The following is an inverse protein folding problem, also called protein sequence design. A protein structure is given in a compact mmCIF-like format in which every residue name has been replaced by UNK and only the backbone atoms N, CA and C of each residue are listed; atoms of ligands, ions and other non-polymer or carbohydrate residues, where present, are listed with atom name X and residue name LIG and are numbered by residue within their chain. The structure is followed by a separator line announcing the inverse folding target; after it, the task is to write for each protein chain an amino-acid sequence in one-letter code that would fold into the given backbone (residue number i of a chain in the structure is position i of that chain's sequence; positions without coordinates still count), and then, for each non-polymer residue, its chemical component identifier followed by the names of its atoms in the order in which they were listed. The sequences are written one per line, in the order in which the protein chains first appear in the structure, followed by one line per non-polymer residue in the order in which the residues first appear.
data_IF_343566631352
#
_entry.id   IF_343566631352
#
_cell.length_a   1.000
_cell.length_b   1.000
_cell.length_c   1.000
_cell.angle_alpha   90.00
_cell.angle_beta   90.00
_cell.angle_gamma   90.00
#
_symmetry.space_group_name_H-M   'P 1'
#
loop_
_entity.id
_entity.type
_entity.pdbx_description
1 polymer ?
#
# COMPACT_ATOMS: atom_id res chain seq x y z
N UNK A 1 50.03 38.77 -18.05
CA UNK A 1 49.50 37.57 -18.57
C UNK A 1 47.91 37.57 -19.11
N UNK A 2 47.28 38.04 -19.04
CA UNK A 2 46.17 38.54 -19.93
C UNK A 2 45.89 39.36 -20.76
N UNK A 3 46.17 39.39 -22.06
CA UNK A 3 45.86 40.15 -23.45
C UNK A 3 45.96 39.37 -24.40
N UNK A 4 45.11 38.06 -24.52
CA UNK A 4 45.13 37.30 -25.53
C UNK A 4 43.80 36.82 -25.87
N UNK A 5 42.80 37.26 -25.21
CA UNK A 5 41.66 36.70 -25.24
C UNK A 5 40.06 37.66 -25.95
N UNK A 6 40.36 38.73 -26.79
CA UNK A 6 39.35 39.47 -27.61
C UNK A 6 39.17 39.43 -29.10
N UNK A 7 40.05 38.58 -29.30
CA UNK A 7 40.32 38.47 -30.91
C UNK A 7 39.81 37.40 -32.16
N UNK A 8 38.78 36.75 -31.51
CA UNK A 8 37.57 35.90 -31.92
C UNK A 8 36.47 36.05 -32.10
N UNK A 9 35.72 37.46 -31.50
CA UNK A 9 34.54 37.13 -31.57
C UNK A 9 33.36 38.03 -32.53
N UNK A 10 34.42 38.41 -33.70
CA UNK A 10 33.96 38.80 -35.22
C UNK A 10 33.13 38.25 -36.50
N UNK A 11 33.09 37.01 -36.41
CA UNK A 11 32.48 36.27 -37.25
C UNK A 11 31.44 35.22 -37.40
N UNK A 12 30.54 35.40 -36.04
CA UNK A 12 29.37 34.71 -35.83
C UNK A 12 27.99 35.64 -36.63
N UNK A 13 28.00 36.22 -37.95
CA UNK A 13 26.76 36.72 -38.43
C UNK A 13 25.61 35.40 -38.73
N UNK A 14 24.83 35.25 -37.63
CA UNK A 14 23.43 34.57 -37.49
C UNK A 14 22.79 34.78 -38.84
N UNK A 15 22.26 33.86 -39.55
CA UNK A 15 20.97 33.60 -40.18
C UNK A 15 20.31 34.21 -39.92
N UNK A 16 19.22 35.45 -39.81
CA UNK A 16 17.53 35.52 -39.75
C UNK A 16 17.02 34.61 -40.36
N UNK A 17 15.66 34.39 -39.69
CA UNK A 17 14.61 33.50 -40.45
C UNK A 17 15.05 32.51 -39.77
N UNK A 18 13.63 32.05 -38.89
CA UNK A 18 13.78 30.69 -38.12
C UNK A 18 12.26 30.68 -36.57
N UNK A 19 11.49 31.80 -37.35
CA UNK A 19 10.56 32.21 -36.21
C UNK A 19 9.43 31.53 -35.72
N UNK A 20 9.05 30.90 -37.31
CA UNK A 20 7.79 29.71 -37.48
C UNK A 20 8.38 28.18 -36.83
N UNK A 21 9.54 28.10 -36.95
CA UNK A 21 9.14 26.16 -36.74
C UNK A 21 9.39 26.66 -34.98
N UNK A 22 9.97 27.21 -34.19
CA UNK A 22 10.09 27.35 -32.89
C UNK A 22 8.66 27.27 -32.11
N UNK A 23 7.50 27.55 -32.60
CA UNK A 23 6.30 27.67 -32.19
C UNK A 23 5.59 26.74 -32.07
N UNK A 24 5.92 25.90 -33.62
CA UNK A 24 4.87 24.55 -33.65
C UNK A 24 5.62 23.47 -32.68
N UNK A 25 6.78 23.66 -32.32
CA UNK A 25 7.43 22.39 -31.81
C UNK A 25 6.81 22.55 -29.79
N UNK A 26 6.70 24.02 -29.65
CA UNK A 26 6.64 24.36 -27.94
C UNK A 26 5.07 23.88 -27.73
N UNK A 27 3.90 24.34 -28.84
CA UNK A 27 2.38 24.12 -28.82
C UNK A 27 2.80 22.26 -28.76
N UNK A 28 3.33 21.68 -29.63
CA UNK A 28 3.35 20.43 -29.30
C UNK A 28 3.61 19.84 -28.18
N UNK A 29 4.56 20.18 -27.59
CA UNK A 29 5.01 19.86 -26.05
C UNK A 29 3.98 20.50 -25.02
N UNK A 30 3.12 21.46 -24.64
CA UNK A 30 2.14 21.78 -24.15
C UNK A 30 0.63 21.02 -24.68
N UNK A 31 0.57 20.44 -25.57
CA UNK A 31 -0.60 19.63 -26.08
C UNK A 31 -0.37 17.72 -25.55
N UNK A 32 1.38 17.43 -25.51
CA UNK A 32 1.64 16.48 -24.35
C UNK A 32 1.38 16.49 -22.94
N UNK A 33 1.51 17.81 -22.46
CA UNK A 33 1.65 17.86 -21.33
C UNK A 33 -0.02 18.25 -20.56
N UNK A 34 -0.78 18.74 -21.79
CA UNK A 34 -2.34 18.53 -21.17
C UNK A 34 -3.07 17.56 -21.49
N UNK A 35 -2.62 16.07 -21.96
CA UNK A 35 -3.04 14.64 -22.48
C UNK A 35 -2.70 14.25 -20.82
N UNK A 36 -1.58 14.37 -20.39
CA UNK A 36 -1.67 13.74 -19.38
C UNK A 36 -2.04 14.45 -17.59
N UNK A 37 -2.67 15.58 -18.03
CA UNK A 37 -3.67 16.20 -16.63
C UNK A 37 -5.17 16.06 -16.98
N UNK A 38 -5.35 15.54 -18.11
CA UNK A 38 -6.86 15.56 -17.91
C UNK A 38 -7.13 14.06 -18.17
N UNK A 39 -8.08 13.83 -17.14
CA UNK A 39 -8.47 12.21 -16.85
C UNK A 39 -9.45 11.79 -18.36
N UNK A 40 -8.89 10.60 -18.43
CA UNK A 40 -9.19 10.05 -20.33
C UNK A 40 -10.92 10.10 -20.91
N UNK A 41 -11.70 10.74 -21.67
CA UNK A 41 -12.80 10.26 -21.57
C UNK A 41 -13.21 8.56 -21.74
N UNK A 42 -14.12 8.66 -21.26
CA UNK A 42 -14.58 7.13 -21.21
C UNK A 42 -14.93 6.82 -22.50
N UNK A 43 -14.21 5.78 -22.97
CA UNK A 43 -15.02 5.04 -24.39
C UNK A 43 -14.60 3.51 -24.49
N UNK A 44 -15.38 3.31 -24.98
CA UNK A 44 -16.89 1.58 -24.56
C UNK A 44 -15.47 0.39 -24.80
N UNK A 45 -15.60 -0.62 -23.78
CA UNK A 45 -16.00 -1.64 -23.80
C UNK A 45 -15.04 -2.25 -25.12
N UNK A 46 -14.01 -2.86 -24.91
CA UNK A 46 -13.62 -3.93 -25.80
C UNK A 46 -13.30 -5.01 -25.16
N UNK A 47 -13.81 -6.07 -24.90
CA UNK A 47 -13.64 -7.56 -24.60
C UNK A 47 -12.16 -8.08 -24.95
N UNK A 48 -11.30 -8.74 -23.84
CA UNK A 48 -10.55 -10.27 -24.12
C UNK A 48 -9.08 -9.82 -24.86
N UNK A 49 -8.01 -9.79 -24.26
CA UNK A 49 -6.73 -9.70 -24.16
C UNK A 49 -6.14 -10.03 -22.85
N UNK A 50 -5.68 -11.18 -23.07
CA UNK A 50 -4.59 -11.43 -21.62
C UNK A 50 -3.48 -10.53 -21.26
N UNK A 51 -3.33 -10.10 -20.24
CA UNK A 51 -2.25 -9.26 -19.65
C UNK A 51 -0.81 -9.92 -19.38
N UNK A 52 -0.50 -10.26 -20.29
CA UNK A 52 1.34 -10.93 -20.02
C UNK A 52 1.97 -9.63 -18.52
N UNK A 53 2.36 -9.73 -17.98
CA UNK A 53 2.95 -9.36 -16.60
C UNK A 53 4.10 -8.10 -17.67
N UNK A 54 4.46 -6.41 -18.08
CA UNK A 54 5.47 -6.12 -18.19
C UNK A 54 6.47 -6.38 -17.72
N UNK A 55 7.46 -6.66 -18.66
CA UNK A 55 9.13 -7.23 -18.39
C UNK A 55 9.52 -6.43 -18.16
N UNK A 56 10.20 -6.55 -16.98
CA UNK A 56 11.10 -5.24 -16.37
C UNK A 56 12.43 -5.39 -17.09
N UNK A 57 13.00 -6.34 -17.39
CA UNK A 57 13.71 -7.11 -18.14
C UNK A 57 14.65 -6.03 -19.47
N UNK A 58 13.19 -5.67 -20.25
CA UNK A 58 12.88 -5.11 -21.24
C UNK A 58 12.82 -3.83 -21.34
N UNK A 59 12.28 -3.21 -20.18
CA UNK A 59 12.72 -2.07 -19.69
C UNK A 59 14.18 -1.32 -19.49
N UNK A 60 15.07 -2.25 -18.63
CA UNK A 60 16.42 -2.20 -18.23
C UNK A 60 16.99 -2.35 -19.83
N UNK A 61 17.05 -3.54 -20.86
CA UNK A 61 17.79 -2.69 -21.95
C UNK A 61 17.31 -2.13 -22.78
N UNK A 62 16.44 -1.19 -22.81
CA UNK A 62 15.42 -0.27 -23.40
C UNK A 62 16.52 0.74 -22.57
N UNK A 63 16.54 1.17 -21.45
CA UNK A 63 17.36 2.09 -20.71
C UNK A 63 19.07 1.92 -21.56
N UNK A 64 19.86 0.55 -21.28
CA UNK A 64 21.04 0.28 -21.52
C UNK A 64 21.14 1.00 -22.87
N UNK A 65 20.64 0.30 -24.20
CA UNK A 65 20.31 1.35 -25.43
C UNK A 65 20.11 2.45 -25.70
N UNK A 66 19.75 3.36 -24.66
CA UNK A 66 19.51 4.68 -24.73
C UNK A 66 20.48 5.24 -24.71
N UNK A 67 21.25 4.57 -23.10
CA UNK A 67 22.62 5.43 -22.61
C UNK A 67 23.51 5.12 -23.85
N UNK A 68 23.64 3.47 -23.99
CA UNK A 68 24.64 3.33 -25.43
C UNK A 68 24.74 4.72 -26.03
N UNK A 69 23.21 5.03 -26.88
CA UNK A 69 23.15 5.79 -28.01
C UNK A 69 23.61 7.32 -27.74
N UNK A 70 23.42 7.33 -26.08
CA UNK A 70 23.98 8.95 -25.48
C UNK A 70 25.48 9.13 -25.23
N UNK A 71 26.23 7.34 -25.06
CA UNK A 71 27.50 7.66 -24.78
C UNK A 71 28.24 8.23 -26.25
N UNK A 72 27.92 7.03 -27.13
CA UNK A 72 28.08 7.19 -28.76
C UNK A 72 28.11 8.53 -29.44
N UNK A 73 27.12 9.10 -28.95
CA UNK A 73 26.72 10.72 -29.59
C UNK A 73 27.70 11.79 -29.07
N UNK A 74 28.00 11.55 -27.59
CA UNK A 74 28.83 12.69 -26.90
C UNK A 74 30.02 11.84 -26.85
N UNK A 75 30.69 11.11 -27.80
CA UNK A 75 31.67 10.56 -28.00
C UNK A 75 31.95 11.02 -29.71
N UNK A 76 31.10 11.42 -30.59
CA UNK A 76 30.90 11.81 -31.97
C UNK A 76 31.35 13.59 -31.56
N UNK A 77 30.46 13.78 -30.76
CA UNK A 77 30.60 15.43 -30.29
C UNK A 77 31.97 16.11 -29.97
N UNK A 78 33.36 14.62 -28.77
CA UNK A 78 34.31 15.08 -28.45
C UNK A 78 34.99 14.68 -29.26
N UNK A 79 34.74 13.76 -30.39
CA UNK A 79 35.80 13.74 -31.62
C UNK A 79 35.74 15.03 -32.50
N UNK A 80 34.89 15.77 -32.85
CA UNK A 80 34.30 16.68 -33.54
C UNK A 80 34.98 17.98 -32.89
N UNK A 81 34.63 18.05 -31.54
CA UNK A 81 35.80 19.33 -30.55
C UNK A 81 37.31 19.16 -30.59
N UNK A 82 38.16 18.18 -30.12
CA UNK A 82 39.27 17.64 -30.79
C UNK A 82 39.79 17.96 -32.11
N UNK A 83 38.85 18.14 -32.92
CA UNK A 83 39.59 18.42 -34.39
C UNK A 83 38.98 19.64 -34.92
N UNK A 84 38.18 20.75 -34.21
CA UNK A 84 38.39 22.10 -34.12
C UNK A 84 39.51 22.76 -33.19
N UNK A 85 39.61 21.57 -31.83
CA UNK A 85 40.93 22.42 -31.28
C UNK A 85 42.28 22.24 -32.00
N UNK A 86 42.26 21.25 -32.44
CA UNK A 86 43.60 21.25 -33.48
C UNK A 86 43.59 22.37 -34.43
N UNK A 87 42.28 22.63 -35.42
CA UNK A 87 42.57 23.64 -36.35
C UNK A 87 42.53 25.01 -36.02
N UNK A 88 42.17 25.09 -34.32
CA UNK A 88 42.18 26.55 -33.87
C UNK A 88 43.91 26.43 -33.97
N UNK A 89 44.45 25.46 -33.17
CA UNK A 89 45.41 25.40 -32.76
C UNK A 89 46.70 25.82 -33.96
N UNK A 90 46.32 25.05 -35.47
CA UNK A 90 47.40 25.66 -36.39
C UNK A 90 47.06 26.84 -36.73
N UNK A 91 45.72 27.54 -36.66
CA UNK A 91 45.42 28.67 -37.14
C UNK A 91 46.04 29.63 -36.18
N UNK A 92 46.36 29.65 -34.89
CA UNK A 92 46.77 30.41 -34.12
C UNK A 92 48.46 29.95 -34.16
N UNK A 93 48.96 29.17 -34.54
CA UNK A 93 49.99 29.10 -35.16
C UNK A 93 50.68 29.84 -36.53
N UNK A 94 49.84 29.93 -37.83
CA UNK A 94 49.86 31.15 -38.78
C UNK A 94 49.75 32.24 -38.35
N UNK A 95 48.63 32.56 -37.50
CA UNK A 95 48.86 34.23 -37.12
C UNK A 95 49.98 34.76 -35.96
N UNK A 96 50.70 33.87 -35.36
CA UNK A 96 51.45 33.91 -34.17
C UNK A 96 52.62 34.68 -36.02
N UNK A 97 52.87 33.52 -37.01
CA UNK A 97 54.14 33.70 -37.61
C UNK A 97 54.06 34.88 -38.79
N UNK A 98 52.68 35.00 -39.22
CA UNK A 98 52.16 36.83 -39.98
C UNK A 98 52.31 37.81 -38.91
N UNK A 99 51.93 37.52 -37.06
CA UNK A 99 52.41 39.00 -36.43
C UNK A 99 53.78 39.13 -36.25
N UNK A 100 54.73 38.05 -36.83
CA UNK A 100 56.42 37.77 -36.88
C UNK A 100 56.56 38.99 -38.10
N UNK A 101 56.12 38.34 -38.97
CA UNK A 101 56.44 38.88 -40.54
C UNK A 101 56.05 40.45 -40.41
N UNK A 102 54.89 40.68 -40.02
CA UNK A 102 53.94 42.29 -40.14
C UNK A 102 55.06 42.86 -39.16
N UNK A 103 55.51 42.41 -37.72
CA UNK A 103 56.77 43.27 -37.01
C UNK A 103 58.02 43.55 -37.74
N UNK A 104 58.63 42.37 -38.40
CA UNK A 104 59.42 42.36 -39.63
C UNK A 104 59.78 43.67 -40.49
N UNK A 105 58.52 43.76 -41.00
CA UNK A 105 58.11 45.27 -42.43
C UNK A 105 58.03 46.28 -41.49
N UNK A 106 57.33 46.41 -39.93
CA UNK A 106 57.18 47.94 -39.75
C UNK A 106 58.64 48.22 -39.41
N UNK A 107 59.81 47.39 -39.06
CA UNK A 107 61.09 47.77 -38.96
C UNK A 107 61.88 48.17 -39.49
N UNK A 108 61.60 47.31 -40.91
CA UNK A 108 62.09 47.72 -42.16
C UNK A 108 61.44 49.18 -42.77
N UNK A 109 59.76 49.43 -42.58
CA UNK A 109 59.47 51.08 -42.77
C UNK A 109 60.09 51.82 -42.03
N UNK A 110 60.31 51.92 -40.93
CA UNK A 110 60.63 52.65 -40.34
C UNK A 110 62.57 53.00 -40.32
N UNK A 111 63.04 51.90 -41.04
CA UNK A 111 64.69 52.16 -41.35
C UNK A 111 64.25 52.77 -42.55
N UNK A 112 63.66 52.82 -43.41
CA UNK A 112 63.22 53.75 -44.43
C UNK A 112 62.96 54.60 -44.79
N UNK A 113 62.10 55.29 -43.51
CA UNK A 113 61.27 56.58 -42.88
C UNK A 113 62.53 57.05 -42.74
N UNK A 114 63.43 56.45 -42.02
CA UNK A 114 64.90 57.62 -41.43
C UNK A 114 65.62 58.10 -42.58
N UNK A 115 66.20 57.13 -43.64
CA UNK A 115 66.70 57.12 -44.55
C UNK A 115 66.29 58.41 -45.57
N UNK A 116 65.14 58.51 -45.81
CA UNK A 116 64.25 59.46 -46.25
C UNK A 116 64.47 60.90 -45.83
N UNK A 117 64.04 61.00 -44.39
CA UNK A 117 64.34 62.13 -43.53
C UNK A 117 65.92 62.70 -43.40
N UNK A 118 66.98 61.79 -43.87
CA UNK A 118 68.60 62.15 -43.98
C UNK A 118 68.29 62.66 -45.23
N UNK A 119 67.65 62.56 -46.16
CA UNK A 119 67.67 62.79 -48.00
C UNK A 119 66.86 64.33 -47.91
N UNK A 120 66.29 64.27 -47.08
CA UNK A 120 65.29 65.36 -47.26
C UNK A 120 66.32 66.64 -46.68
N UNK A 121 66.94 66.09 -45.15
CA UNK A 121 67.98 67.29 -44.86
C UNK A 121 69.08 67.99 -45.49
N UNK A 122 69.51 66.71 -45.88
CA UNK A 122 70.99 67.01 -47.49
C UNK A 122 70.31 67.87 -48.38
N UNK A 123 68.78 67.96 -48.65
CA UNK A 123 68.65 69.02 -49.99
C UNK A 123 68.16 69.92 -49.32
N UNK A 124 68.02 70.15 -48.12
CA UNK A 124 67.61 71.36 -47.34
C UNK A 124 68.74 72.34 -47.44
N UNK A 125 69.80 71.77 -46.98
CA UNK A 125 71.19 72.17 -47.11
C UNK A 125 71.98 72.20 -48.24
N UNK A 126 71.31 71.83 -49.10
CA UNK A 126 72.21 72.28 -50.48
C UNK A 126 71.29 73.69 -51.34
N UNK A 127 70.14 73.54 -50.45
CA UNK A 127 69.10 74.71 -51.06
C UNK A 127 70.10 76.28 -50.70
N UNK A 128 70.47 76.30 -49.10
CA UNK A 128 70.83 77.05 -48.40
C UNK A 128 72.37 77.91 -48.93
N UNK A 129 72.79 77.07 -50.26
CA UNK A 129 74.51 77.13 -50.23
C UNK A 129 74.23 77.77 -51.96
N UNK A 130 72.81 78.09 -52.45
CA UNK A 130 72.73 78.54 -54.07
C UNK A 130 72.12 79.77 -53.88
N UNK A 131 72.14 80.87 -53.28
CA UNK A 131 71.81 81.93 -52.98
C UNK A 131 72.94 82.89 -53.13
N UNK A 132 73.84 82.96 -53.91
CA UNK A 132 74.45 84.52 -54.32
C UNK A 132 75.16 84.33 -55.47
N UNK A 133 74.65 85.08 -56.93
CA UNK A 133 75.73 86.03 -57.67
C UNK A 133 74.60 86.21 -58.79
N UNK A 134 75.26 87.80 -59.06
CA UNK A 134 75.57 88.08 -59.92
C UNK A 134 75.06 88.84 -61.32
N UNK A 135 74.83 90.58 -61.46
CA UNK A 135 73.77 90.83 -62.07
C UNK A 135 75.12 91.07 -63.68
N UNK A 136 74.50 91.27 -65.03
CA UNK A 136 74.49 91.92 -66.41
C UNK A 136 73.82 92.42 -66.97
N UNK A 137 73.19 93.90 -67.12
CA UNK A 137 71.96 94.57 -67.85
C UNK A 137 72.13 94.38 -69.24
N UNK A 138 70.91 93.82 -69.86
CA UNK A 138 70.77 94.74 -71.35
C UNK A 138 70.14 92.98 -72.19
N UNK A 139 70.52 92.06 -72.21
CA UNK A 139 70.14 90.64 -72.69
C UNK A 139 69.07 90.20 -71.06
N UNK A 140 70.03 90.31 -69.91
CA UNK A 140 69.71 90.28 -69.18
C UNK A 140 68.07 91.22 -68.77
N UNK A 141 67.66 92.00 -69.24
CA UNK A 141 66.55 92.45 -68.97
C UNK A 141 65.14 91.14 -70.02
N UNK A 142 65.36 90.67 -70.88
CA UNK A 142 64.78 89.41 -71.20
C UNK A 142 65.15 88.26 -70.58
N UNK A 143 66.14 88.05 -70.18
CA UNK A 143 65.69 86.94 -69.26
C UNK A 143 65.79 87.20 -68.26
N UNK A 144 65.69 88.11 -66.94
CA UNK A 144 65.18 88.41 -65.97
C UNK A 144 64.11 88.29 -66.32
N UNK A 145 63.29 88.84 -67.23
CA UNK A 145 61.64 88.82 -67.65
C UNK A 145 61.55 87.15 -67.80
N UNK A 146 61.84 86.41 -68.25
CA UNK A 146 61.84 85.13 -69.00
C UNK A 146 61.93 84.69 -67.25
N UNK A 147 62.74 84.75 -66.43
CA UNK A 147 63.19 84.00 -64.96
C UNK A 147 61.81 84.62 -64.05
N UNK A 148 61.27 85.61 -63.95
CA UNK A 148 60.55 86.27 -63.58
C UNK A 148 58.87 85.30 -64.02
N UNK A 149 58.72 85.29 -65.42
CA UNK A 149 57.67 84.55 -66.08
C UNK A 149 57.90 82.91 -65.65
N UNK A 150 59.21 82.43 -65.43
CA UNK A 150 59.32 80.87 -64.92
C UNK A 150 59.18 81.25 -63.57
N UNK A 151 59.57 81.33 -62.56
CA UNK A 151 59.52 81.58 -61.44
C UNK A 151 58.10 81.88 -60.99
N UNK A 152 57.27 82.73 -61.29
CA UNK A 152 55.88 83.04 -61.36
C UNK A 152 54.79 81.55 -61.89
N UNK A 153 55.24 80.87 -62.75
CA UNK A 153 54.84 80.02 -63.27
C UNK A 153 55.13 78.77 -62.69
N UNK A 154 56.53 78.69 -61.81
CA UNK A 154 56.90 77.57 -60.29
C UNK A 154 55.91 78.10 -59.86
N UNK A 155 55.73 79.03 -59.17
CA UNK A 155 55.05 79.36 -57.62
C UNK A 155 53.20 79.21 -57.85
N UNK A 156 52.71 79.82 -59.15
CA UNK A 156 51.69 78.88 -59.49
C UNK A 156 51.06 77.89 -59.84
N UNK A 157 52.18 76.95 -60.00
CA UNK A 157 52.13 75.36 -59.85
C UNK A 157 52.14 74.89 -57.85
N UNK A 158 53.12 75.21 -57.44
CA UNK A 158 53.25 75.24 -56.09
C UNK A 158 51.94 75.84 -54.91
N UNK A 159 50.96 76.99 -55.81
CA UNK A 159 49.88 76.78 -55.59
C UNK A 159 48.96 76.52 -55.37
N UNK A 160 48.83 75.50 -56.68
CA UNK A 160 48.19 74.28 -57.21
C UNK A 160 48.10 73.36 -56.01
N UNK A 161 49.42 72.96 -56.05
CA UNK A 161 49.52 71.80 -54.84
C UNK A 161 49.38 72.24 -53.92
N UNK A 162 49.63 73.55 -52.82
CA UNK A 162 48.95 73.08 -52.21
C UNK A 162 47.77 73.39 -51.51
N UNK A 163 46.83 73.85 -52.93
CA UNK A 163 45.23 73.96 -52.34
C UNK A 163 44.69 72.29 -52.56
N UNK A 164 45.43 71.84 -53.76
CA UNK A 164 45.29 70.32 -53.24
C UNK A 164 45.67 69.51 -52.26
N UNK A 165 46.88 69.54 -51.69
CA UNK A 165 47.08 68.76 -50.39
C UNK A 165 46.06 69.41 -49.13
N UNK A 166 45.78 70.73 -49.26
CA UNK A 166 44.58 71.47 -48.05
C UNK A 166 43.38 70.22 -48.56
N UNK A 167 42.85 70.55 -49.91
CA UNK A 167 41.60 69.74 -49.59
C UNK A 167 42.13 68.13 -49.19
N UNK A 168 42.75 67.41 -49.19
CA UNK A 168 43.42 66.38 -49.29
C UNK A 168 43.09 65.98 -47.50
N UNK A 169 43.97 67.46 -47.07
CA UNK A 169 44.27 67.26 -45.30
C UNK A 169 42.45 67.44 -45.03
N UNK A 170 41.82 68.30 -45.70
CA UNK A 170 40.58 68.63 -45.03
C UNK A 170 39.71 67.44 -45.30
N UNK A 171 39.50 66.35 -46.25
CA UNK A 171 38.81 64.67 -46.99
C UNK A 171 39.54 64.03 -45.45
N UNK A 172 41.19 63.94 -45.35
CA UNK A 172 41.28 63.04 -44.39
C UNK A 172 40.57 63.28 -42.82
N UNK A 173 40.59 64.84 -42.03
CA UNK A 173 40.17 65.22 -41.22
C UNK A 173 38.89 64.82 -41.40
N UNK A 174 38.18 64.94 -41.93
CA UNK A 174 36.83 64.24 -41.98
C UNK A 174 35.96 63.01 -42.02
N UNK A 175 36.96 61.92 -42.51
CA UNK A 175 37.44 60.93 -42.76
C UNK A 175 37.57 60.43 -41.31
N UNK A 176 38.50 61.10 -40.48
CA UNK A 176 38.90 60.83 -39.15
C UNK A 176 37.81 61.07 -38.22
N UNK A 177 36.95 62.10 -38.13
CA UNK A 177 36.03 62.45 -37.43
C UNK A 177 34.75 61.36 -37.24
N UNK A 178 34.77 61.01 -38.68
CA UNK A 178 34.16 59.44 -38.65
C UNK A 178 34.44 57.93 -38.15
N UNK A 179 35.44 57.86 -38.28
CA UNK A 179 35.72 56.40 -37.70
C UNK A 179 36.44 56.82 -36.35
N UNK A 180 36.20 58.00 -35.70
CA UNK A 180 36.09 58.39 -34.11
C UNK A 180 34.80 58.38 -33.55
N UNK A 181 33.69 58.58 -34.80
CA UNK A 181 32.47 58.29 -33.98
C UNK A 181 32.02 57.28 -34.22
N UNK A 182 32.32 56.51 -35.37
CA UNK A 182 32.15 55.35 -35.65
C UNK A 182 32.33 54.36 -33.92
N UNK A 183 33.65 54.66 -34.09
CA UNK A 183 34.44 53.81 -32.85
C UNK A 183 33.52 54.25 -31.44
N UNK A 184 33.20 54.95 -30.99
CA UNK A 184 32.48 55.83 -30.27
C UNK A 184 31.18 54.71 -29.70
N UNK A 185 30.68 54.80 -31.06
CA UNK A 185 29.34 53.97 -31.04
C UNK A 185 29.49 52.44 -31.01
N UNK A 186 30.73 52.03 -31.02
CA UNK A 186 31.41 50.58 -30.99
C UNK A 186 31.65 49.94 -29.33
N UNK A 187 32.11 51.03 -28.80
CA UNK A 187 32.50 51.27 -27.35
C UNK A 187 31.33 50.94 -26.78
N UNK A 188 30.39 52.24 -27.26
CA UNK A 188 28.87 51.93 -26.46
C UNK A 188 27.56 50.71 -26.42
N UNK A 189 27.84 50.21 -27.54
CA UNK A 189 27.90 48.37 -27.97
C UNK A 189 28.81 47.72 -26.86
N UNK A 190 29.58 47.82 -27.57
CA UNK A 190 30.77 46.21 -26.25
C UNK A 190 30.45 47.01 -24.70
N UNK A 191 30.27 47.95 -24.61
CA UNK A 191 29.85 48.35 -22.75
C UNK A 191 28.24 47.37 -22.29
N UNK A 192 27.53 47.62 -23.69
CA UNK A 192 26.04 46.93 -23.44
C UNK A 192 25.99 45.85 -23.73
N UNK A 193 26.79 44.96 -24.52
CA UNK A 193 26.66 43.87 -24.68
C UNK A 193 27.27 42.96 -23.88
N UNK A 194 28.41 43.49 -22.97
CA UNK A 194 29.06 43.19 -21.37
C UNK A 194 28.24 43.45 -20.02
N UNK A 195 27.07 44.65 -20.21
CA UNK A 195 26.00 44.60 -19.06
C UNK A 195 24.99 43.30 -19.21
N UNK A 196 24.70 42.72 -20.63
CA UNK A 196 23.72 41.83 -20.67
C UNK A 196 24.28 40.73 -20.80
N UNK A 197 25.62 40.12 -20.64
CA UNK A 197 26.30 39.21 -20.42
C UNK A 197 26.07 38.97 -18.98
N UNK A 198 26.23 40.55 -17.87
CA UNK A 198 26.48 40.01 -17.03
C UNK A 198 25.49 39.64 -15.87
N UNK A 199 24.40 40.18 -16.80
CA UNK A 199 23.17 39.85 -16.65
C UNK A 199 22.37 38.52 -16.29
N UNK A 200 22.59 37.91 -18.12
CA UNK A 200 22.62 36.47 -18.01
C UNK A 200 23.23 35.41 -17.68
N UNK A 201 25.17 36.06 -17.00
CA UNK A 201 25.70 35.28 -15.77
C UNK A 201 24.89 35.04 -14.86
N UNK A 202 24.52 36.26 -13.84
CA UNK A 202 23.64 36.45 -12.79
C UNK A 202 22.08 35.82 -12.85
N UNK A 203 21.51 35.76 -13.88
CA UNK A 203 20.91 34.58 -13.70
C UNK A 203 20.97 33.69 -13.28
N UNK A 204 21.72 33.11 -14.29
CA UNK A 204 22.21 31.51 -14.26
C UNK A 204 22.52 31.10 -12.87
N UNK A 205 23.35 32.34 -12.26
CA UNK A 205 23.74 31.79 -10.78
C UNK A 205 22.76 31.94 -9.62
N UNK A 206 21.86 32.40 -10.26
CA UNK A 206 20.27 32.42 -8.91
C UNK A 206 19.20 31.41 -9.54
N UNK A 207 19.73 30.70 -10.85
CA UNK A 207 18.82 29.36 -11.17
C UNK A 207 19.56 28.42 -10.69
N UNK A 208 20.65 28.43 -10.56
CA UNK A 208 21.64 27.28 -9.68
C UNK A 208 21.42 27.20 -8.29
N UNK A 209 21.36 28.88 -7.90
CA UNK A 209 20.98 28.75 -6.33
C UNK A 209 19.69 27.89 -5.94
N UNK A 210 18.61 28.38 -7.16
CA UNK A 210 17.19 28.29 -6.65
C UNK A 210 17.17 26.69 -7.28
N UNK A 211 17.99 25.52 -8.00
CA UNK A 211 18.04 24.22 -8.01
C UNK A 211 18.50 23.55 -6.95
N UNK A 212 20.01 24.05 -6.35
CA UNK A 212 20.28 23.29 -5.05
C UNK A 212 19.46 23.91 -3.77
N UNK A 213 19.04 24.45 -3.22
CA UNK A 213 17.73 25.07 -2.38
C UNK A 213 16.37 23.73 -3.00
N UNK A 214 15.95 23.89 -4.21
CA UNK A 214 15.25 22.69 -3.76
C UNK A 214 15.36 21.45 -4.43
N UNK A 215 16.83 21.43 -4.70
CA UNK A 215 17.59 19.67 -4.19
C UNK A 215 17.53 19.39 -3.10
N UNK A 216 17.94 20.27 -1.82
CA UNK A 216 17.99 19.66 -0.77
C UNK A 216 16.74 20.21 0.24
N UNK A 217 15.59 20.73 -0.34
CA UNK A 217 14.37 20.64 0.07
C UNK A 217 13.87 19.14 -0.21
N UNK A 218 14.43 18.96 -1.29
CA UNK A 218 13.92 17.84 -2.06
C UNK A 218 14.58 16.09 -0.97
N UNK A 219 15.60 16.39 -0.83
CA UNK A 219 16.59 15.36 -0.08
C UNK A 219 15.97 15.13 1.45
N UNK A 220 15.54 16.53 1.84
CA UNK A 220 14.96 16.37 3.37
C UNK A 220 13.62 15.72 3.36
N UNK A 221 12.69 16.14 2.41
CA UNK A 221 11.54 15.60 2.36
C UNK A 221 11.74 13.98 1.87
N UNK A 222 12.64 13.53 1.29
CA UNK A 222 12.86 11.96 1.36
C UNK A 222 13.16 11.67 1.96
N UNK A 223 14.19 12.46 2.88
CA UNK A 223 14.78 11.59 4.19
C UNK A 223 13.30 11.12 5.58
N UNK A 224 12.73 12.47 5.27
CA UNK A 224 11.38 12.46 6.30
C UNK A 224 10.66 11.88 5.97
N UNK A 225 10.03 11.19 5.22
CA UNK A 225 9.17 10.06 4.43
C UNK A 225 9.92 8.79 4.91
N UNK A 226 11.05 8.39 4.80
CA UNK A 226 12.16 7.02 5.02
C UNK A 226 12.09 6.82 6.71
N UNK A 227 11.75 8.13 7.24
CA UNK A 227 11.95 8.44 9.30
C UNK A 227 10.38 7.99 8.82
N UNK A 228 9.12 8.52 8.09
CA UNK A 228 7.83 8.21 8.89
C UNK A 228 7.43 6.71 8.04
N UNK A 229 7.92 6.14 7.09
CA UNK A 229 7.54 4.58 6.42
C UNK A 229 8.84 3.85 7.76
N UNK A 230 9.77 4.01 8.00
CA UNK A 230 10.28 3.39 9.03
C UNK A 230 9.68 3.42 10.47
N UNK A 231 8.82 4.07 11.25
CA UNK A 231 7.78 4.66 11.90
C UNK A 231 6.38 3.77 11.71
N UNK A 232 5.70 3.77 10.55
CA UNK A 232 4.78 2.81 10.41
C UNK A 232 5.14 1.45 10.16
N UNK A 233 5.86 1.36 9.67
CA UNK A 233 6.51 -0.16 9.67
C UNK A 233 6.80 -0.60 11.56
N UNK A 234 7.09 -0.23 12.21
CA UNK A 234 7.58 -0.78 13.38
C UNK A 234 6.26 -0.44 14.27
N UNK A 235 5.13 0.49 14.14
CA UNK A 235 4.00 0.50 14.76
C UNK A 235 3.33 -0.55 14.21
N UNK A 236 3.20 -1.13 12.85
CA UNK A 236 2.34 -2.50 12.11
C UNK A 236 3.23 -3.92 13.28
N UNK A 237 4.59 -3.84 12.75
CA UNK A 237 4.76 -4.69 13.50
C UNK A 237 4.98 -4.91 15.26
N UNK A 238 4.72 -3.49 15.89
CA UNK A 238 4.11 -3.66 17.19
C UNK A 238 2.83 -4.14 17.69
N UNK A 239 1.95 -3.87 16.37
CA UNK A 239 0.16 -4.42 16.31
C UNK A 239 0.72 -5.75 16.82
N UNK A 240 1.15 -6.27 15.46
CA UNK A 240 1.17 -8.02 15.30
C UNK A 240 1.66 -8.43 16.58
N UNK A 241 2.69 -7.97 17.30
CA UNK A 241 3.24 -8.49 18.20
C UNK A 241 2.49 -8.54 19.63
N UNK A 242 1.70 -7.55 19.59
CA UNK A 242 0.04 -7.49 20.69
C UNK A 242 -0.85 -8.46 19.88
N UNK A 243 -0.88 -8.74 19.16
CA UNK A 243 -1.80 -9.79 18.47
C UNK A 243 -2.00 -11.15 18.82
N UNK A 244 -0.03 -11.46 18.67
CA UNK A 244 0.31 -12.85 18.90
C UNK A 244 0.28 -13.09 20.17
N UNK A 245 0.79 -12.05 21.11
CA UNK A 245 0.64 -11.73 22.39
C UNK A 245 -0.99 -12.10 23.41
N UNK A 246 -1.90 -11.42 22.56
CA UNK A 246 -2.90 -12.04 22.84
C UNK A 246 -3.90 -13.46 22.49
N UNK A 247 -3.61 -13.57 21.69
CA UNK A 247 -3.34 -15.31 20.55
C UNK A 247 -3.13 -16.26 21.50
N UNK A 248 -1.41 -15.98 22.05
CA UNK A 248 -0.91 -17.01 22.98
C UNK A 248 -1.45 -17.07 24.07
N UNK A 249 -2.15 -15.86 24.84
CA UNK A 249 -2.52 -16.15 26.30
C UNK A 249 -3.99 -16.52 26.44
N UNK A 250 -4.71 -16.34 25.14
CA UNK A 250 -5.67 -17.18 24.89
C UNK A 250 -5.96 -18.74 24.70
N UNK A 251 -4.64 -19.08 23.89
CA UNK A 251 -4.17 -20.65 23.96
C UNK A 251 -3.64 -20.84 25.14
N UNK A 252 -2.81 -20.19 25.75
CA UNK A 252 -2.53 -20.56 27.23
C UNK A 252 -3.55 -20.91 28.00
N UNK A 253 -4.73 -19.95 28.12
CA UNK A 253 -5.79 -20.41 28.97
C UNK A 253 -6.80 -21.88 28.39
N UNK A 254 -6.60 -22.16 27.46
CA UNK A 254 -7.23 -23.00 26.60
C UNK A 254 -6.86 -24.63 27.08
N UNK A 255 -5.18 -24.03 27.16
CA UNK A 255 -4.60 -25.42 27.40
C UNK A 255 -4.80 -25.97 28.78
N UNK A 256 -5.00 -24.95 29.99
CA UNK A 256 -5.22 -25.20 31.69
C UNK A 256 -6.30 -25.75 31.32
N UNK A 257 -7.73 -24.97 30.79
CA UNK A 257 -8.78 -25.38 30.95
C UNK A 257 -8.93 -27.23 30.31
N UNK A 258 -7.90 -27.47 29.15
CA UNK A 258 -7.91 -28.71 29.11
C UNK A 258 -7.18 -29.87 29.54
N UNK A 259 -6.03 -29.25 30.45
CA UNK A 259 -5.38 -29.44 31.90
C UNK A 259 -6.50 -30.14 32.70
N UNK A 260 -6.85 -28.82 33.22
CA UNK A 260 -7.68 -29.23 34.33
C UNK A 260 -9.17 -30.74 33.87
N UNK A 261 -9.74 -30.25 32.98
CA UNK A 261 -10.14 -31.77 32.45
C UNK A 261 -9.80 -32.92 32.24
N UNK A 262 -8.61 -33.25 31.59
CA UNK A 262 -7.91 -34.27 32.10
C UNK A 262 -7.62 -34.50 33.20
N UNK A 263 -7.17 -34.06 33.99
CA UNK A 263 -7.16 -34.68 35.63
C UNK A 263 -8.51 -34.79 36.24
N UNK A 264 -9.04 -34.11 35.89
CA UNK A 264 -11.04 -33.97 36.30
C UNK A 264 -11.33 -35.93 35.95
N UNK A 265 -11.00 -36.05 34.64
CA UNK A 265 -11.28 -37.25 34.12
C UNK A 265 -10.22 -38.27 34.42
N UNK A 266 -9.60 -38.29 34.99
CA UNK A 266 -8.52 -38.92 35.68
C UNK A 266 -8.93 -39.48 36.91
N UNK A 267 -8.97 -38.45 37.73
CA UNK A 267 -9.79 -38.95 38.92
C UNK A 267 -11.06 -39.42 38.92
N UNK A 268 -12.06 -39.29 37.88
CA UNK A 268 -13.18 -39.89 37.47
C UNK A 268 -12.85 -41.34 36.96
N UNK A 269 -11.72 -41.85 36.68
CA UNK A 269 -11.70 -43.00 35.70
C UNK A 269 -11.24 -43.45 37.26
N UNK A 270 -9.87 -43.32 38.09
CA UNK A 270 -9.58 -43.75 39.73
C UNK A 270 -10.64 -44.31 40.16
N UNK A 271 -11.75 -43.06 40.60
CA UNK A 271 -12.78 -43.49 41.42
C UNK A 271 -13.45 -44.28 40.96
N UNK A 272 -13.85 -44.93 39.55
CA UNK A 272 -14.41 -46.09 38.87
C UNK A 272 -13.51 -47.29 38.95
N UNK A 273 -12.28 -46.85 38.83
CA UNK A 273 -11.53 -48.09 39.47
C UNK A 273 -12.21 -48.94 40.50
N UNK A 274 -11.75 -48.12 41.59
CA UNK A 274 -11.96 -47.90 43.22
C UNK A 274 -13.30 -48.87 43.19
N UNK A 275 -14.63 -48.36 42.63
CA UNK A 275 -15.71 -48.89 42.42
C UNK A 275 -15.80 -50.60 42.17
N UNK A 276 -14.97 -50.48 40.73
CA UNK A 276 -15.30 -52.02 40.15
C UNK A 276 -14.46 -52.84 41.30
N UNK A 277 -13.40 -52.30 42.06
CA UNK A 277 -12.59 -53.62 42.79
C UNK A 277 -13.77 -53.76 43.79
N UNK A 278 -14.21 -52.67 44.65
CA UNK A 278 -15.35 -52.99 45.66
C UNK A 278 -16.08 -53.79 44.96
N UNK A 279 -17.00 -54.03 44.03
CA UNK A 279 -17.72 -54.78 43.52
C UNK A 279 -17.28 -56.14 42.79
N UNK A 280 -15.90 -55.83 42.86
CA UNK A 280 -15.33 -57.74 42.90
C UNK A 280 -15.21 -58.09 43.96
N UNK A 281 -15.13 -57.37 45.08
CA UNK A 281 -14.95 -57.65 46.49
C UNK A 281 -16.42 -58.20 46.30
N UNK A 282 -17.25 -57.41 46.66
CA UNK A 282 -18.32 -57.88 47.35
C UNK A 282 -19.13 -58.63 46.68
N UNK A 283 -19.27 -59.27 44.97
CA UNK A 283 -19.46 -60.11 44.11
C UNK A 283 -18.78 -61.73 45.13
N UNK A 284 -17.40 -61.52 44.88
CA UNK A 284 -16.78 -62.94 46.00
C UNK A 284 -17.59 -62.78 47.02
N UNK A 285 -17.52 -62.13 48.17
CA UNK A 285 -18.57 -62.34 49.38
C UNK A 285 -19.62 -62.91 49.25
N UNK A 286 -20.63 -62.23 48.62
CA UNK A 286 -21.51 -62.74 48.00
C UNK A 286 -22.03 -63.96 47.41
N UNK A 287 -21.01 -64.46 46.33
CA UNK A 287 -20.38 -65.90 45.80
C UNK A 287 -20.72 -66.62 47.03
N UNK A 288 -19.64 -66.33 47.76
CA UNK A 288 -19.06 -67.47 49.04
C UNK A 288 -20.20 -67.20 50.68
N UNK A 289 -21.34 -66.55 50.52
CA UNK A 289 -22.46 -66.48 51.11
C UNK A 289 -22.98 -67.22 50.65
N UNK A 290 -23.55 -67.47 49.29
CA UNK A 290 -24.14 -68.14 48.82
C UNK A 290 -24.21 -69.56 48.63
N UNK A 291 -23.01 -70.12 48.44
CA UNK A 291 -22.18 -71.17 48.54
C UNK A 291 -22.20 -71.70 49.95
N UNK A 292 -22.15 -70.89 50.67
CA UNK A 292 -22.62 -71.76 52.98
C UNK A 292 -24.10 -71.77 53.07
N UNK A 293 -25.11 -70.79 52.34
CA UNK A 293 -26.08 -70.87 52.44
C UNK A 293 -26.83 -72.39 51.67
N UNK A 294 -26.06 -72.62 50.55
CA UNK A 294 -27.03 -73.70 49.59
C UNK A 294 -25.70 -74.88 50.44
N UNK A 295 -24.54 -74.43 51.04
CA UNK A 295 -24.27 -75.48 51.79
C UNK A 295 -25.13 -76.39 53.11
N UNK A 296 -25.68 -74.82 53.91
CA UNK A 296 -26.79 -75.25 54.97
C UNK A 296 -27.73 -76.17 54.41
N UNK A 297 -28.37 -75.50 53.09
CA UNK A 297 -29.16 -75.86 52.39
C UNK A 297 -29.53 -77.33 52.01
N UNK A 298 -28.08 -77.88 51.78
CA UNK A 298 -28.40 -79.35 51.39
C UNK A 298 -27.82 -80.69 52.84
N UNK A 299 -27.27 -79.53 53.74
CA UNK A 299 -27.57 -80.53 54.85
C UNK A 299 -28.59 -80.15 55.59
N UNK A 300 -29.39 -79.37 55.45
CA UNK A 300 -31.08 -78.99 55.78
C UNK A 300 -31.67 -80.38 54.95
N UNK A 301 -31.96 -80.24 53.87
CA UNK A 301 -31.98 -80.78 52.98
C UNK A 301 -31.97 -82.49 53.21
N UNK A 302 -30.83 -83.12 53.20
CA UNK A 302 -29.75 -84.19 53.71
C UNK A 302 -30.73 -84.79 55.28
N UNK A 303 -30.85 -83.74 56.05
CA UNK A 303 -31.77 -83.86 57.67
C UNK A 303 -32.93 -84.05 57.53
N UNK A 304 -33.95 -83.64 56.01
CA UNK A 304 -35.06 -83.64 56.25
C UNK A 304 -35.57 -85.21 55.31
N UNK A 305 -34.72 -85.53 54.72
CA UNK A 305 -34.54 -86.67 53.82
C UNK A 305 -34.12 -87.95 54.53
N UNK A 306 -33.55 -87.59 56.33
CA UNK A 306 -33.02 -89.00 57.32
C UNK A 306 -34.33 -89.04 58.15
N UNK A 307 -35.21 -88.10 58.19
CA UNK A 307 -36.70 -88.15 58.85
C UNK A 307 -37.78 -88.95 57.81
N UNK A 308 -38.15 -90.12 58.69
CA UNK A 308 -38.76 -91.29 58.18
C UNK A 308 -40.24 -90.44 57.87
N UNK A 309 -41.17 -90.71 57.19
CA UNK A 309 -42.95 -90.51 57.03
C UNK A 309 -43.55 -90.78 57.85
N UNK A 310 -44.79 -90.50 57.88
CA UNK A 310 -46.34 -90.02 58.04
C UNK A 310 -46.36 -90.04 60.05
N UNK A 311 -47.77 -89.68 60.19
CA UNK A 311 -49.49 -90.58 59.43
C UNK A 311 -49.99 -89.18 59.20
N UNK A 312 -50.91 -89.78 57.75
CA UNK A 312 -51.97 -88.51 57.35
C UNK A 312 -52.36 -87.78 58.93
N UNK A 313 -53.36 -87.13 58.14
CA UNK A 313 -54.20 -86.51 58.76
C UNK A 313 -55.81 -87.36 58.31
N UNK A 314 -56.34 -88.17 59.48
CA UNK A 314 -57.44 -88.37 59.84
C UNK A 314 -58.91 -87.37 58.46
N UNK A 315 -59.35 -88.14 58.33
CA UNK A 315 -60.69 -88.29 57.31
C UNK A 315 -61.49 -87.33 58.23
N UNK A 316 -61.21 -86.04 58.86
CA UNK A 316 -62.51 -85.04 58.81
C UNK A 316 -62.05 -83.75 59.11
N UNK A 317 -61.01 -83.06 58.62
CA UNK A 317 -60.10 -81.88 58.10
C UNK A 317 -60.57 -81.28 57.04
N UNK A 318 -61.28 -82.32 55.71
CA UNK A 318 -61.75 -81.76 54.93
C UNK A 318 -62.25 -80.65 54.75
N UNK A 319 -63.83 -80.71 55.57
CA UNK A 319 -64.42 -79.29 56.00
C UNK A 319 -63.79 -78.36 56.38
N UNK A 320 -62.85 -78.51 57.61
CA UNK A 320 -62.36 -77.42 58.52
C UNK A 320 -61.62 -76.56 57.70
N UNK A 321 -60.45 -77.28 56.47
CA UNK A 321 -59.85 -76.82 55.77
C UNK A 321 -60.39 -76.47 53.80
N UNK A 322 -61.72 -76.74 53.53
CA UNK A 322 -62.18 -75.84 52.64
C UNK A 322 -62.83 -74.93 53.55
N UNK A 323 -63.24 -74.72 54.53
CA UNK A 323 -63.29 -73.94 55.40
C UNK A 323 -62.49 -72.61 55.53
N UNK A 324 -61.27 -73.02 55.59
CA UNK A 324 -59.44 -72.44 55.60
C UNK A 324 -59.48 -71.92 54.53
N UNK A 325 -59.64 -72.78 53.81
CA UNK A 325 -59.35 -72.42 52.06
C UNK A 325 -60.51 -71.18 51.63
N UNK A 326 -61.70 -71.07 52.12
CA UNK A 326 -62.70 -70.05 51.73
C UNK A 326 -62.46 -68.97 52.44
N UNK A 327 -61.70 -69.18 54.06
CA UNK A 327 -61.51 -68.05 54.51
C UNK A 327 -59.69 -67.34 54.10
N UNK A 328 -59.35 -68.15 53.65
CA UNK A 328 -57.47 -67.97 52.89
C UNK A 328 -58.55 -67.20 51.39
N UNK A 329 -59.07 -67.65 50.68
CA UNK A 329 -59.66 -66.72 49.46
C UNK A 329 -60.29 -65.91 50.06
N UNK A 330 -60.94 -65.57 50.87
CA UNK A 330 -61.58 -64.28 51.46
C UNK A 330 -60.33 -63.75 52.00
N UNK A 331 -59.94 -64.15 52.89
CA UNK A 331 -58.11 -62.93 53.37
C UNK A 331 -57.60 -62.71 52.12
N UNK A 332 -57.35 -63.60 51.24
CA UNK A 332 -56.77 -63.20 49.82
C UNK A 332 -57.09 -62.03 49.01
N UNK A 333 -58.49 -62.20 48.46
CA UNK A 333 -59.56 -61.25 48.81
C UNK A 333 -59.53 -60.17 49.16
N UNK A 334 -59.48 -60.15 50.38
CA UNK A 334 -59.57 -58.43 51.35
C UNK A 334 -58.05 -58.13 51.19
N UNK A 335 -57.21 -59.01 51.39
CA UNK A 335 -55.23 -58.78 50.80
C UNK A 335 -55.39 -57.88 49.65
N UNK A 336 -56.05 -58.41 48.57
CA UNK A 336 -55.96 -57.97 47.09
C UNK A 336 -56.87 -56.20 47.15
N UNK A 337 -57.80 -57.01 47.52
CA UNK A 337 -58.76 -55.13 47.74
C UNK A 337 -58.07 -54.04 48.97
N UNK A 338 -56.99 -54.84 49.86
CA UNK A 338 -56.51 -53.45 50.76
C UNK A 338 -54.88 -53.29 50.01
N UNK A 339 -54.64 -53.76 48.81
CA UNK A 339 -53.95 -53.60 48.09
C UNK A 339 -54.22 -52.83 47.08
N UNK A 340 -55.21 -52.79 46.91
CA UNK A 340 -56.14 -51.56 45.56
C UNK A 340 -56.39 -50.40 46.69
N UNK A 341 -56.90 -50.70 47.35
CA UNK A 341 -56.85 -49.31 48.53
C UNK A 341 -55.07 -48.48 48.91
N UNK A 342 -54.41 -49.69 49.54
CA UNK A 342 -52.92 -49.33 49.70
C UNK A 342 -52.66 -48.35 48.02
N UNK A 343 -53.02 -48.89 46.86
CA UNK A 343 -52.32 -48.77 45.57
C UNK A 343 -52.96 -46.53 45.52
N UNK A 344 -54.11 -46.77 45.69
CA UNK A 344 -54.51 -45.63 45.67
C UNK A 344 -54.58 -44.85 46.63
N UNK A 345 -54.03 -45.07 47.77
CA UNK A 345 -53.93 -43.94 48.82
C UNK A 345 -52.38 -44.11 49.24
N UNK A 346 -51.32 -44.33 48.05
CA UNK A 346 -49.79 -44.06 48.63
C UNK A 346 -49.70 -43.25 48.28
N UNK A 347 -49.04 -42.65 48.99
CA UNK A 347 -48.35 -41.05 49.16
C UNK A 347 -47.06 -41.27 48.18
N UNK A 348 -46.66 -42.47 47.18
CA UNK A 348 -46.02 -42.22 46.03
C UNK A 348 -46.62 -42.45 44.93
N UNK A 349 -47.95 -41.99 44.74
CA UNK A 349 -48.65 -41.91 43.83
C UNK A 349 -48.60 -40.85 42.62
N UNK A 350 -48.28 -39.61 43.10
CA UNK A 350 -47.52 -38.60 42.35
C UNK A 350 -46.22 -38.92 41.49
N UNK A 351 -45.35 -39.85 42.12
CA UNK A 351 -43.83 -40.11 42.20
C UNK A 351 -44.29 -41.33 40.83
N UNK A 352 -45.02 -42.39 40.93
CA UNK A 352 -45.16 -42.63 39.63
C UNK A 352 -45.94 -42.49 38.47
N UNK A 353 -47.16 -41.71 38.82
CA UNK A 353 -47.42 -41.03 37.82
C UNK A 353 -46.56 -39.85 36.93
N UNK A 354 -45.77 -39.22 37.79
CA UNK A 354 -44.51 -38.41 37.45
C UNK A 354 -43.81 -39.05 36.68
N UNK A 355 -43.73 -40.40 36.82
CA UNK A 355 -42.34 -41.28 35.64
C UNK A 355 -42.92 -41.90 34.92
N UNK A 356 -43.98 -42.13 35.13
CA UNK A 356 -44.76 -42.73 33.36
C UNK A 356 -45.10 -41.92 32.89
N UNK A 357 -45.49 -39.83 33.24
CA UNK A 357 -45.39 -39.13 32.41
C UNK A 357 -44.22 -38.62 31.68
N UNK A 358 -42.86 -39.26 32.25
CA UNK A 358 -41.71 -39.28 31.42
C UNK A 358 -41.48 -39.91 30.74
N UNK A 359 -41.48 -41.55 30.99
CA UNK A 359 -41.35 -42.50 30.08
C UNK A 359 -42.22 -42.50 29.01
N UNK A 360 -43.55 -41.50 28.80
CA UNK A 360 -44.39 -41.46 28.10
C UNK A 360 -44.28 -39.95 26.90
N UNK A 361 -43.21 -38.86 27.50
CA UNK A 361 -42.41 -38.16 26.48
C UNK A 361 -43.63 -36.99 27.39
N UNK A 362 -44.40 -36.52 27.66
CA UNK A 362 -45.26 -35.67 27.84
C UNK A 362 -44.44 -34.22 28.01
N UNK A 363 -45.63 -33.52 27.42
CA UNK A 363 -45.12 -32.06 27.65
C UNK A 363 -45.34 -31.52 29.04
N UNK A 364 -45.07 -30.29 29.23
CA UNK A 364 -45.36 -29.59 30.73
C UNK A 364 -46.98 -29.68 30.66
N UNK A 365 -47.24 -28.61 29.45
CA UNK A 365 -48.60 -28.08 29.13
C UNK A 365 -50.06 -29.74 29.10
N UNK A 366 -49.24 -30.96 28.52
CA UNK A 366 -49.83 -31.88 28.84
C UNK A 366 -49.87 -32.48 30.46
N UNK A 367 -48.50 -32.30 31.41
CA UNK A 367 -48.64 -32.35 32.64
C UNK A 367 -49.62 -31.79 33.31
N UNK A 368 -49.80 -30.32 33.05
CA UNK A 368 -50.73 -29.41 33.59
C UNK A 368 -52.16 -29.89 33.54
N UNK A 369 -52.76 -30.50 32.17
CA UNK A 369 -54.14 -31.21 31.70
C UNK A 369 -54.47 -32.07 32.39
N UNK A 370 -53.19 -33.56 32.76
CA UNK A 370 -53.82 -34.76 33.40
C UNK A 370 -53.72 -34.40 34.73
N UNK A 371 -53.71 -33.16 35.54
CA UNK A 371 -53.07 -32.76 36.96
C UNK A 371 -51.91 -33.30 37.55
N UNK A 372 -50.66 -33.15 36.87
CA UNK A 372 -49.36 -33.81 37.56
C UNK A 372 -48.38 -32.85 37.59
N UNK A 373 -48.71 -31.24 37.50
CA UNK A 373 -48.26 -30.08 37.61
C UNK A 373 -48.20 -29.66 39.42
N UNK A 374 -47.35 -28.82 39.22
CA UNK A 374 -47.18 -27.81 40.82
C UNK A 374 -48.31 -27.57 41.22
N UNK A 375 -48.55 -27.34 42.93
CA UNK A 375 -49.64 -27.03 43.33
C UNK A 375 -50.06 -25.45 43.15
N UNK A 376 -51.29 -25.56 42.11
CA UNK A 376 -51.68 -23.93 41.95
C UNK A 376 -52.51 -23.75 43.38
N UNK A 377 -51.79 -22.79 44.17
CA UNK A 377 -52.64 -22.54 45.13
C UNK A 377 -53.51 -21.73 44.54
N UNK A 378 -54.78 -22.15 44.81
CA UNK A 378 -56.58 -21.57 44.80
C UNK A 378 -57.43 -22.85 44.36
N UNK A 379 -57.25 -23.80 43.69
CA UNK A 379 -58.18 -24.70 43.62
C UNK A 379 -58.15 -25.88 44.34
N UNK A 380 -59.18 -26.48 45.14
CA UNK A 380 -59.29 -27.58 45.47
C UNK A 380 -58.89 -28.47 45.05
N UNK A 381 -58.43 -29.56 45.80
CA UNK A 381 -57.75 -30.77 45.54
C UNK A 381 -58.61 -31.69 44.40
N UNK A 382 -58.52 -31.76 43.31
CA UNK A 382 -59.70 -32.48 42.38
C UNK A 382 -58.59 -32.29 40.46
N UNK A 383 -57.31 -32.47 41.05
CA UNK A 383 -56.39 -32.78 39.27
C UNK A 383 -57.08 -34.24 39.67
N UNK A 384 -58.33 -34.70 38.69
CA UNK A 384 -58.12 -36.23 37.52
C UNK A 384 -59.26 -36.84 37.43
N UNK A 385 -60.21 -36.47 38.60
CA UNK A 385 -61.99 -36.48 38.30
C UNK A 385 -62.77 -35.55 37.23
N UNK A 386 -62.08 -34.26 37.35
CA UNK A 386 -62.63 -33.13 36.76
C UNK A 386 -62.41 -33.52 34.98
N UNK A 387 -61.40 -33.89 34.75
CA UNK A 387 -61.13 -33.98 32.96
C UNK A 387 -61.59 -35.45 32.10
N UNK A 388 -61.74 -36.48 33.09
CA UNK A 388 -63.01 -37.56 33.05
C UNK A 388 -64.04 -37.42 32.80
N UNK A 389 -64.51 -36.92 33.95
CA UNK A 389 -66.49 -36.09 33.91
C UNK A 389 -66.41 -35.08 33.32
N UNK A 390 -65.48 -34.21 32.52
CA UNK A 390 -66.53 -33.13 31.41
C UNK A 390 -66.82 -31.88 32.94
N UNK A 391 -66.10 -31.57 33.75
CA UNK A 391 -66.57 -30.45 34.52
C UNK A 391 -64.92 -29.66 34.56
N UNK A 392 -65.01 -28.93 33.38
CA UNK A 392 -64.14 -27.70 33.20
C UNK A 392 -64.74 -26.95 32.10
N UNK A 393 -64.42 -25.77 32.77
CA UNK A 393 -65.42 -24.70 31.76
C UNK A 393 -64.12 -24.09 30.52
N UNK A 394 -65.05 -23.59 29.60
CA UNK A 394 -64.54 -23.47 28.27
C UNK A 394 -63.55 -22.53 28.01
N UNK A 395 -62.31 -23.14 27.37
CA UNK A 395 -61.23 -22.28 27.19
C UNK A 395 -61.04 -22.66 25.87
N UNK A 396 -60.88 -21.62 25.25
CA UNK A 396 -61.16 -21.98 23.26
C UNK A 396 -60.21 -23.33 23.31
N UNK A 397 -60.48 -23.91 22.28
CA UNK A 397 -60.34 -25.55 21.34
C UNK A 397 -60.76 -26.38 21.51
N UNK A 398 -61.51 -26.69 20.67
CA UNK A 398 -62.63 -27.72 20.40
C UNK A 398 -62.51 -29.43 20.30
N UNK A 399 -62.50 -29.95 21.41
CA UNK A 399 -63.15 -31.66 21.02
C UNK A 399 -64.14 -31.92 21.99
N UNK A 400 -65.65 -32.48 21.70
CA UNK A 400 -66.44 -33.43 21.87
C UNK A 400 -66.51 -33.65 23.49
N UNK A 401 -67.69 -33.50 24.24
CA UNK A 401 -68.58 -33.81 25.02
C UNK A 401 -68.48 -35.44 25.31
N UNK A 402 -67.97 -36.17 26.02
CA UNK A 402 -67.51 -37.43 26.08
C UNK A 402 -69.20 -38.27 26.73
N UNK A 403 -69.89 -39.12 25.89
CA UNK A 403 -70.80 -39.53 26.19
C UNK A 403 -71.29 -40.56 26.97
N UNK A 404 -71.82 -40.33 28.25
CA UNK A 404 -71.79 -40.95 29.74
C UNK A 404 -72.17 -42.46 29.51
N UNK A 405 -72.87 -42.96 28.36
CA UNK A 405 -73.38 -44.46 28.14
C UNK A 405 -71.80 -44.89 27.67
N UNK A 406 -70.45 -44.38 27.75
CA UNK A 406 -69.48 -45.30 27.33
C UNK A 406 -68.65 -45.74 28.19
N UNK A 407 -68.90 -45.20 30.28
CA UNK A 407 -68.04 -45.53 31.06
C UNK A 407 -68.78 -46.54 31.79
N UNK A 408 -69.90 -46.74 31.70
CA UNK A 408 -70.91 -48.07 32.04
C UNK A 408 -70.29 -49.38 31.90
N UNK A 409 -69.70 -49.51 32.79
CA UNK A 409 -69.08 -51.51 32.85
C UNK A 409 -67.52 -51.51 32.52
N UNK A 410 -66.42 -50.47 32.40
CA UNK A 410 -64.88 -50.78 32.11
C UNK A 410 -64.82 -50.35 33.49
N UNK A 411 -63.68 -50.95 33.67
CA UNK A 411 -62.92 -50.64 34.64
C UNK A 411 -61.77 -49.15 35.01
N UNK A 412 -61.83 -48.73 35.63
CA UNK A 412 -60.98 -47.84 36.07
C UNK A 412 -59.72 -47.46 35.21
N UNK A 413 -59.09 -48.65 35.71
CA UNK A 413 -57.43 -48.84 35.00
C UNK A 413 -58.03 -49.21 33.35
N UNK A 414 -58.69 -49.48 32.80
CA UNK A 414 -58.76 -49.42 31.50
C UNK A 414 -59.09 -48.34 30.43
N UNK A 415 -60.05 -47.26 31.44
CA UNK A 415 -60.64 -46.07 31.17
C UNK A 415 -59.12 -45.48 31.07
N UNK A 416 -58.49 -45.20 32.13
CA UNK A 416 -56.84 -44.27 32.47
C UNK A 416 -56.24 -44.75 31.53
N UNK A 417 -55.76 -46.26 30.79
CA UNK A 417 -55.24 -46.70 29.48
C UNK A 417 -55.14 -46.39 28.24
N UNK A 418 -56.73 -45.97 28.06
CA UNK A 418 -57.25 -45.60 26.87
C UNK A 418 -57.19 -43.78 26.69
N UNK A 419 -57.19 -43.33 27.68
CA UNK A 419 -56.87 -42.14 27.94
C UNK A 419 -55.69 -41.90 27.58
N UNK A 420 -54.87 -42.00 28.49
CA UNK A 420 -53.27 -42.03 28.43
C UNK A 420 -52.92 -42.25 26.70
N UNK A 421 -53.34 -43.31 26.20
CA UNK A 421 -52.87 -44.10 24.74
C UNK A 421 -53.35 -42.77 24.03
N UNK A 422 -54.37 -42.48 23.93
CA UNK A 422 -55.48 -41.41 23.24
C UNK A 422 -54.57 -39.72 23.29
N UNK A 423 -54.44 -39.43 24.61
CA UNK A 423 -53.57 -38.39 24.47
C UNK A 423 -52.00 -38.42 24.23
N UNK A 424 -51.66 -39.62 24.45
CA UNK A 424 -49.77 -39.91 23.50
C UNK A 424 -50.28 -39.64 22.01
N UNK A 425 -51.18 -40.10 21.89
CA UNK A 425 -51.42 -40.05 19.68
C UNK A 425 -51.74 -38.99 19.31
N UNK A 426 -52.25 -37.76 20.00
CA UNK A 426 -52.33 -36.38 19.79
C UNK A 426 -51.37 -35.77 20.05
N UNK A 427 -50.15 -36.34 20.72
CA UNK A 427 -48.60 -35.39 20.68
C UNK A 427 -47.23 -35.75 19.70
N UNK A 428 -47.96 -35.78 18.10
CA UNK A 428 -46.89 -36.67 17.42
C UNK A 428 -47.32 -35.76 16.10
#
# INVERSE_FOLDING_TARGET
MWSRLTEGLADMVAPEEGDEQQREDEDQIWSRFAAVVAPPPASPSRSGASASVPNEEDEQEQYICDLERALLQRKKQNEALETKVHELESRAGEDRQRRRQLKEQEVKIAQQKVTIERLQAARQDAATLQADEGQDSGTDCNRLVQELQQSHAEAEGLTTQCQAHEKEIISLRDRVEELQVASETLQDDEREARSRAAEYEQGYMDLLAEMEKVKNANEEEKAALVVKSEEHASSIDSQRLYELEARLATSEADKAVAQQDAERLQRDLNALEGVLHQFQVDSKAQKERVAAMEAKLEKAKNKLLTRQPLPEPSEGGTNDLERVMEKLAKKTHECDQLREVAYVDSTKKDEVLQLMARMMGFSEDQKRRVGLGYPIEGNGGGGLFSSIIGLVAPGEGGNAAVDPSSIEGKRFADMWSDFLLDEASKGR
#
